data_IF_815217400899
#
_entry.id   IF_815217400899
#
_cell.length_a   1.000
_cell.length_b   1.000
_cell.length_c   1.000
_cell.angle_alpha   90.00
_cell.angle_beta   90.00
_cell.angle_gamma   90.00
#
_symmetry.space_group_name_H-M   'P 1'
#
loop_
_entity.id
_entity.type
_entity.pdbx_description
1 polymer ?
#
# COMPACT_ATOMS: atom_id res chain seq x y z
N UNK A 1 7.65 18.54 -3.43
CA UNK A 1 7.58 17.84 -4.55
C UNK A 1 8.74 16.64 -4.40
N UNK A 2 8.25 15.60 -5.19
CA UNK A 2 10.12 14.17 -4.80
C UNK A 2 10.88 14.74 -5.67
N UNK A 3 11.80 14.12 -4.93
CA UNK A 3 13.50 14.51 -5.64
C UNK A 3 13.34 14.09 -7.29
N UNK A 4 14.08 14.68 -8.24
CA UNK A 4 14.19 14.48 -9.25
C UNK A 4 14.27 13.19 -9.87
N UNK A 5 15.01 12.03 -8.90
CA UNK A 5 15.55 11.10 -9.82
C UNK A 5 14.40 10.21 -9.26
N UNK A 6 13.35 10.13 -8.41
CA UNK A 6 12.10 9.57 -8.27
C UNK A 6 10.99 10.22 -9.38
N UNK A 7 11.00 11.51 -9.75
CA UNK A 7 10.27 11.79 -11.06
C UNK A 7 10.46 11.29 -12.18
N UNK A 8 12.04 11.35 -11.76
CA UNK A 8 12.38 10.41 -13.88
C UNK A 8 12.19 9.18 -13.94
N UNK A 9 11.85 8.25 -12.74
CA UNK A 9 11.42 6.88 -12.73
C UNK A 9 9.98 7.00 -13.49
N UNK A 10 8.99 7.16 -12.57
CA UNK A 10 7.53 7.67 -13.09
C UNK A 10 7.41 8.03 -14.06
N UNK A 11 8.42 9.17 -15.01
CA UNK A 11 8.03 9.52 -16.36
C UNK A 11 8.48 8.51 -17.21
N UNK A 12 9.75 7.26 -16.61
CA UNK A 12 9.69 6.16 -17.41
C UNK A 12 8.92 5.41 -17.86
N UNK A 13 7.59 5.16 -16.89
CA UNK A 13 6.72 4.33 -17.14
C UNK A 13 6.15 4.72 -19.09
N UNK A 14 6.16 3.59 -19.62
CA UNK A 14 4.93 3.16 -20.56
C UNK A 14 3.86 3.74 -20.84
N UNK A 15 3.12 4.06 -21.57
CA UNK A 15 2.16 4.43 -21.97
C UNK A 15 0.76 3.53 -21.70
N UNK A 16 1.32 2.28 -21.81
CA UNK A 16 0.12 1.14 -21.51
C UNK A 16 0.91 -0.17 -20.59
N UNK A 17 1.32 0.83 -19.25
CA UNK A 17 2.00 -0.18 -18.37
C UNK A 17 1.56 -1.42 -17.64
N UNK A 18 2.65 -2.42 -17.12
CA UNK A 18 1.92 -3.69 -16.57
C UNK A 18 2.47 -3.00 -15.17
N UNK A 19 2.05 -3.60 -14.17
CA UNK A 19 2.58 -4.55 -12.81
C UNK A 19 4.36 -3.88 -12.43
N UNK A 20 4.55 -4.42 -13.42
CA UNK A 20 6.27 -4.64 -13.26
C UNK A 20 6.83 -3.27 -13.53
N UNK A 21 6.04 -2.06 -14.60
CA UNK A 21 6.61 -1.46 -14.58
C UNK A 21 6.75 -0.11 -13.63
N UNK A 22 6.31 -0.23 -12.39
CA UNK A 22 5.80 0.49 -11.55
C UNK A 22 6.87 -0.46 -10.59
N UNK A 23 7.75 -1.17 -10.42
CA UNK A 23 8.64 -1.60 -9.29
C UNK A 23 9.57 -0.77 -9.04
N UNK A 24 10.01 -0.12 -10.32
CA UNK A 24 11.29 0.68 -10.02
C UNK A 24 10.93 1.91 -9.63
N UNK A 25 9.89 2.16 -9.74
CA UNK A 25 9.43 3.55 -9.72
C UNK A 25 8.96 3.68 -7.98
N UNK A 26 8.44 3.10 -7.53
CA UNK A 26 7.78 2.62 -5.89
C UNK A 26 9.14 2.28 -5.48
N UNK A 27 10.12 1.59 -5.68
CA UNK A 27 11.35 0.94 -4.97
C UNK A 27 11.82 1.85 -4.71
N UNK A 28 12.26 2.78 -5.72
CA UNK A 28 13.16 4.43 -5.56
C UNK A 28 12.35 5.08 -4.56
N UNK A 29 10.74 5.16 -4.84
CA UNK A 29 10.14 5.83 -3.83
C UNK A 29 10.87 5.73 -2.33
N UNK A 30 10.15 4.63 -2.12
CA UNK A 30 10.29 3.76 -0.85
C UNK A 30 11.99 4.53 -0.27
N UNK A 31 12.51 3.76 -0.97
CA UNK A 31 13.96 4.09 -0.52
C UNK A 31 14.45 5.82 -0.63
N UNK A 32 13.90 6.75 -0.63
CA UNK A 32 13.91 7.92 -0.69
C UNK A 32 13.21 8.35 0.70
N UNK A 33 12.07 7.54 0.92
CA UNK A 33 11.27 7.73 2.34
C UNK A 33 11.74 6.62 3.70
N UNK A 34 12.68 5.66 3.24
CA UNK A 34 13.33 4.93 4.17
C UNK A 34 14.65 4.17 3.77
N UNK A 35 15.75 5.21 4.50
CA UNK A 35 16.57 5.29 3.43
C UNK A 35 18.03 3.90 3.85
N UNK A 36 18.64 3.16 3.16
CA UNK A 36 19.08 1.55 3.70
C UNK A 36 19.76 1.90 4.71
N UNK A 37 20.39 3.12 5.09
CA UNK A 37 21.16 3.68 6.28
C UNK A 37 20.14 3.98 7.53
N UNK A 38 18.79 3.33 7.33
CA UNK A 38 18.04 3.84 8.62
C UNK A 38 17.80 2.39 9.02
N UNK A 39 17.04 2.07 10.53
CA UNK A 39 16.58 1.09 10.70
C UNK A 39 15.61 0.54 10.59
N UNK A 40 15.07 1.12 9.29
CA UNK A 40 14.26 0.59 8.38
C UNK A 40 14.20 0.12 6.65
N UNK A 41 13.47 -1.06 6.64
CA UNK A 41 14.34 -2.41 5.14
C UNK A 41 12.95 -2.53 4.53
N UNK A 42 12.97 -1.89 3.53
CA UNK A 42 12.32 -2.16 1.91
C UNK A 42 12.45 -2.79 1.46
N UNK A 43 11.39 -4.44 1.73
CA UNK A 43 11.45 -5.60 1.05
C UNK A 43 10.81 -5.48 0.04
N UNK A 44 10.86 -6.09 -1.28
CA UNK A 44 9.50 -6.42 -2.54
C UNK A 44 9.06 -8.15 -2.12
N UNK A 45 8.23 -8.33 -1.93
CA UNK A 45 7.09 -9.55 -1.91
C UNK A 45 6.53 -9.53 -2.93
N UNK A 46 6.85 -11.12 -3.54
CA UNK A 46 5.74 -11.32 -4.69
C UNK A 46 4.74 -13.00 -4.17
N UNK A 47 3.77 -12.46 -3.43
CA UNK A 47 3.06 -13.15 -2.82
C UNK A 47 2.19 -13.99 -3.60
N UNK A 48 1.69 -15.42 -3.38
CA UNK A 48 0.70 -15.73 -4.45
C UNK A 48 -0.63 -15.62 -3.38
N UNK A 49 -1.45 -15.28 -4.30
CA UNK A 49 -2.72 -14.83 -3.62
C UNK A 49 -3.41 -16.33 -2.95
N UNK A 50 -4.29 -16.44 -1.55
CA UNK A 50 -4.57 -17.56 -0.88
C UNK A 50 -5.72 -18.14 -1.82
N UNK A 51 -5.80 -17.49 -2.81
CA UNK A 51 -7.15 -18.27 -3.80
C UNK A 51 -6.86 -19.33 -5.07
N UNK A 52 -7.28 -20.54 -4.63
CA UNK A 52 -6.69 -21.45 -5.41
C UNK A 52 -7.23 -21.17 -7.47
N UNK A 53 -7.41 -20.00 -7.41
CA UNK A 53 -8.34 -19.37 -8.81
C UNK A 53 -7.60 -18.59 -9.19
N UNK A 54 -6.60 -17.74 -8.84
CA UNK A 54 -5.75 -16.73 -8.99
C UNK A 54 -3.97 -17.31 -10.00
N UNK A 55 -3.68 -17.17 -10.54
CA UNK A 55 -2.63 -17.15 -11.57
C UNK A 55 -1.57 -16.00 -11.54
N UNK A 56 -2.49 -14.94 -10.68
CA UNK A 56 -1.13 -13.85 -10.79
C UNK A 56 -0.75 -13.68 -9.88
N UNK A 57 0.58 -13.29 -9.22
CA UNK A 57 1.14 -13.21 -8.14
C UNK A 57 0.74 -11.85 -8.06
N UNK A 58 0.51 -11.27 -6.52
CA UNK A 58 0.83 -10.01 -5.86
C UNK A 58 1.81 -9.37 -5.84
N UNK A 59 1.97 -8.46 -6.52
CA UNK A 59 3.65 -7.31 -5.94
C UNK A 59 3.01 -6.83 -4.96
N UNK A 60 3.81 -6.58 -4.06
CA UNK A 60 4.12 -5.53 -2.77
C UNK A 60 5.56 -5.13 -2.38
N UNK A 61 5.58 -3.94 -1.86
CA UNK A 61 6.47 -3.77 -1.08
C UNK A 61 6.24 -3.72 0.64
N UNK A 62 7.51 -4.29 1.13
CA UNK A 62 6.85 -4.43 3.00
C UNK A 62 7.93 -3.82 3.27
N UNK A 63 7.33 -2.37 4.19
CA UNK A 63 8.79 -1.64 5.03
C UNK A 63 8.62 -2.12 6.24
N UNK A 64 10.12 -2.49 7.08
CA UNK A 64 9.89 -3.34 8.25
C UNK A 64 10.74 -2.58 9.35
N UNK A 65 10.78 -2.44 10.23
CA UNK A 65 11.35 -1.70 11.44
C UNK A 65 11.57 -2.92 12.48
N UNK A 66 13.17 -2.77 12.43
CA UNK A 66 13.73 -4.20 13.16
C UNK A 66 13.40 -5.29 12.90
N UNK A 67 12.62 -6.10 11.75
CA UNK A 67 12.12 -7.35 11.38
C UNK A 67 10.73 -7.29 11.74
N UNK A 68 10.17 -6.17 11.95
CA UNK A 68 8.89 -5.74 12.63
C UNK A 68 8.01 -5.13 11.61
N UNK A 69 6.84 -5.45 11.09
CA UNK A 69 6.59 -4.92 9.44
C UNK A 69 5.50 -3.41 10.37
N UNK A 70 5.56 -2.78 9.30
CA UNK A 70 5.38 -1.41 9.40
C UNK A 70 4.27 -0.51 8.09
N UNK A 71 4.33 -0.93 7.33
CA UNK A 71 3.62 -0.70 6.11
C UNK A 71 3.63 -1.82 5.01
N UNK A 72 2.44 -1.68 4.39
CA UNK A 72 2.58 -2.17 3.39
C UNK A 72 2.05 -1.00 1.99
N UNK A 73 2.60 -1.95 0.70
CA UNK A 73 2.51 -1.16 -0.77
C UNK A 73 1.92 -2.27 -1.73
N UNK A 74 1.08 -2.57 -2.03
CA UNK A 74 0.78 -3.41 -3.20
C UNK A 74 0.17 -2.46 -4.66
N UNK A 75 0.93 -3.24 -5.47
CA UNK A 75 1.25 -2.74 -6.54
C UNK A 75 -0.14 -3.71 -7.71
N UNK A 76 -1.11 -2.60 -8.51
CA UNK A 76 -1.78 -3.38 -9.34
C UNK A 76 -1.72 -2.42 -10.79
N UNK A 77 -2.42 -3.03 -11.57
CA UNK A 77 -2.04 -2.62 -13.31
C UNK A 77 -2.89 -1.31 -13.27
N UNK A 78 -2.89 -0.25 -14.05
CA UNK A 78 -3.49 0.80 -13.81
C UNK A 78 -4.66 1.57 -14.14
N UNK A 79 -4.83 0.02 -15.46
CA UNK A 79 -5.78 -0.09 -16.36
C UNK A 79 -6.91 -0.93 -15.72
N UNK A 80 -6.79 -1.69 -14.68
CA UNK A 80 -7.80 -2.63 -14.18
C UNK A 80 -8.31 -1.57 -12.75
N UNK A 81 -8.24 -0.32 -12.79
CA UNK A 81 -8.62 0.24 -11.80
C UNK A 81 -10.02 0.92 -12.60
N UNK A 82 -10.31 0.41 -13.74
CA UNK A 82 -12.12 0.99 -14.41
C UNK A 82 -13.16 -0.06 -14.13
N UNK A 83 -11.72 -1.26 -13.44
CA UNK A 83 -13.09 -2.66 -13.27
C UNK A 83 -13.61 -2.94 -12.10
N UNK A 84 -14.48 -2.74 -11.61
CA UNK A 84 -15.03 -2.57 -10.29
C UNK A 84 -14.55 -4.25 -9.29
N UNK A 85 -14.55 -4.84 -10.20
CA UNK A 85 -13.76 -6.33 -9.66
C UNK A 85 -12.69 -6.51 -9.23
N UNK A 86 -11.27 -5.70 -9.83
CA UNK A 86 -9.96 -5.62 -10.36
C UNK A 86 -10.07 -5.12 -8.56
N UNK A 87 -10.70 -3.89 -8.36
CA UNK A 87 -11.12 -2.60 -7.10
C UNK A 87 -11.43 -3.68 -6.25
N UNK A 88 -12.55 -4.43 -5.90
CA UNK A 88 -13.03 -5.48 -5.06
C UNK A 88 -11.51 -6.60 -4.48
N UNK A 89 -11.07 -6.93 -5.66
CA UNK A 89 -9.89 -8.08 -5.35
C UNK A 89 -8.79 -7.22 -4.63
N UNK A 90 -8.22 -5.97 -5.12
CA UNK A 90 -7.13 -5.41 -4.43
C UNK A 90 -8.02 -4.81 -3.20
N UNK A 91 -8.94 -4.50 -2.85
CA UNK A 91 -9.40 -4.22 -1.53
C UNK A 91 -9.36 -5.54 -0.53
N UNK A 92 -9.88 -6.52 -0.85
CA UNK A 92 -9.52 -7.92 -0.70
C UNK A 92 -8.30 -7.99 -0.11
N UNK A 93 -7.41 -7.82 -1.02
CA UNK A 93 -5.80 -8.33 -0.84
C UNK A 93 -5.21 -7.84 -0.05
N UNK A 94 -5.30 -6.12 -0.14
CA UNK A 94 -4.30 -5.69 1.10
C UNK A 94 -5.31 -5.76 3.03
N UNK A 95 -6.68 -5.95 2.81
CA UNK A 95 -7.22 -6.36 3.72
C UNK A 95 -7.00 -7.54 4.73
N UNK A 96 -6.87 -8.51 3.48
CA UNK A 96 -6.24 -9.60 4.03
C UNK A 96 -4.25 -9.47 4.84
N UNK A 97 -3.77 -8.85 4.09
CA UNK A 97 -2.56 -8.55 4.40
C UNK A 97 -2.16 -8.25 5.86
N UNK A 98 -3.56 -6.78 5.77
CA UNK A 98 -3.28 -6.34 6.91
C UNK A 98 -3.78 -6.71 8.20
N UNK A 99 -5.06 -8.20 7.94
CA UNK A 99 -5.01 -9.09 8.63
C UNK A 99 -3.94 -9.85 9.23
N UNK A 100 -3.16 -10.63 8.41
CA UNK A 100 -1.94 -11.78 8.79
C UNK A 100 -0.93 -11.04 9.04
N UNK A 101 -0.30 -9.34 9.00
CA UNK A 101 0.75 -8.87 9.36
C UNK A 101 0.79 -8.27 10.77
N UNK A 102 -0.70 -7.99 11.19
CA UNK A 102 -1.16 -7.09 12.47
C UNK A 102 -0.46 -7.24 13.78
N UNK A 103 -0.41 -8.43 14.20
CA UNK A 103 -0.18 -9.19 15.51
C UNK A 103 1.48 -8.66 15.72
N UNK A 104 2.06 -8.40 14.10
CA UNK A 104 3.91 -8.64 13.95
C UNK A 104 4.18 -6.98 14.21
N UNK A 105 3.05 -6.23 14.01
CA UNK A 105 3.31 -4.84 13.65
C UNK A 105 3.88 -3.87 15.25
N UNK A 106 4.77 -3.28 15.65
CA UNK A 106 5.48 -3.06 16.94
C UNK A 106 5.29 -1.63 17.28
N UNK A 107 4.05 -1.29 16.48
CA UNK A 107 3.53 0.60 16.57
C UNK A 107 2.11 0.35 16.76
N UNK A 108 1.27 1.22 17.39
CA UNK A 108 -0.08 1.30 17.67
C UNK A 108 -0.86 0.93 15.89
N UNK A 109 -0.41 1.56 14.88
CA UNK A 109 -1.33 1.19 13.86
C UNK A 109 -0.59 0.51 12.92
N UNK A 110 -0.86 -0.47 12.28
CA UNK A 110 -0.08 -1.08 10.67
C UNK A 110 -0.95 0.07 9.31
N UNK A 111 -0.11 0.78 9.01
CA UNK A 111 -0.66 1.24 7.55
C UNK A 111 -0.24 0.24 6.57
N UNK A 112 -1.24 0.66 5.44
CA UNK A 112 -1.11 -0.13 4.04
C UNK A 112 -1.71 1.10 2.96
N UNK A 113 -0.77 0.77 1.26
CA UNK A 113 -1.25 1.81 0.36
C UNK A 113 -1.37 0.81 -0.70
N UNK A 114 -2.79 1.09 -1.21
CA UNK A 114 -3.00 -0.28 -2.39
C UNK A 114 -2.82 0.55 -3.83
N UNK A 115 -2.24 0.38 -4.65
CA UNK A 115 -1.89 1.40 -6.25
C UNK A 115 -1.76 0.70 -7.14
N UNK A 116 -3.05 1.72 -8.13
CA UNK A 116 -2.91 0.99 -9.07
C UNK A 116 -2.56 2.21 -10.49
N UNK A 117 -1.08 2.17 -10.80
CA UNK A 117 0.19 2.89 -10.94
C UNK A 117 0.15 4.17 -10.04
N UNK A 118 -0.29 5.11 -10.69
CA UNK A 118 0.15 6.76 -9.54
C UNK A 118 -1.08 6.20 -8.70
N UNK A 119 -2.47 6.48 -8.80
CA UNK A 119 -3.60 6.83 -8.07
C UNK A 119 -3.06 5.25 -6.76
N UNK A 120 -3.60 6.08 -5.25
CA UNK A 120 -2.96 5.64 -4.54
C UNK A 120 -4.40 5.32 -3.41
N UNK A 121 -4.92 4.71 -2.50
CA UNK A 121 -5.83 4.46 -1.60
C UNK A 121 -5.10 4.03 -0.24
N UNK A 122 -5.52 4.70 0.84
CA UNK A 122 -4.74 4.50 2.55
C UNK A 122 -5.23 3.61 3.07
N UNK A 123 -4.85 2.62 3.62
CA UNK A 123 -5.66 2.13 4.77
C UNK A 123 -4.46 1.68 6.28
N UNK A 124 -5.45 1.71 7.37
CA UNK A 124 -4.83 1.18 8.31
C UNK A 124 -5.65 0.42 9.24
N UNK A 125 -4.90 -0.42 10.29
CA UNK A 125 -5.62 -1.54 11.14
C UNK A 125 -4.96 -0.80 12.88
N UNK A 126 -5.78 -0.66 13.63
CA UNK A 126 -5.17 -0.45 14.60
C UNK A 126 -4.60 -1.86 15.50
N UNK A 127 -3.62 -1.91 16.13
CA UNK A 127 -2.92 -3.41 16.38
C UNK A 127 -3.46 -3.96 17.89
N UNK A 128 -3.19 -2.77 18.42
CA UNK A 128 -3.62 -3.11 20.24
C UNK A 128 -4.95 -3.11 20.79
N UNK A 129 -6.49 -3.00 19.77
CA UNK A 129 -7.40 -3.21 20.39
C UNK A 129 -7.68 -5.17 19.63
N UNK A 130 -8.98 -5.88 20.55
CA UNK A 130 -9.30 -6.68 20.25
C UNK A 130 -9.85 -7.18 18.34
N UNK A 131 -10.72 -5.86 18.24
CA UNK A 131 -11.64 -6.16 17.14
C UNK A 131 -11.35 -4.54 16.66
N UNK A 132 -10.16 -4.95 15.86
CA UNK A 132 -9.83 -3.28 14.90
C UNK A 132 -11.06 -3.27 13.68
N UNK A 133 -11.07 -2.01 13.31
CA UNK A 133 -11.50 -2.25 12.15
C UNK A 133 -10.51 -1.62 11.03
N UNK A 134 -10.56 -1.43 9.64
CA UNK A 134 -9.62 -1.08 8.94
C UNK A 134 -10.33 0.42 8.00
N UNK A 135 -9.11 0.76 8.08
CA UNK A 135 -9.69 2.77 7.58
C UNK A 135 -10.48 2.00 5.95
N UNK A 136 -11.06 3.39 5.26
CA UNK A 136 -11.45 2.96 4.01
C UNK A 136 -12.70 1.69 4.00
N UNK A 137 -13.56 2.35 4.84
CA UNK A 137 -14.92 0.98 5.26
C UNK A 137 -14.94 0.51 4.31
N UNK A 138 -15.22 -0.86 4.13
CA UNK A 138 -15.51 -1.71 2.87
C UNK A 138 -16.96 -1.95 2.30
N UNK A 139 -17.72 -1.63 1.63
CA UNK A 139 -18.67 -1.51 1.34
C UNK A 139 -19.33 -3.28 1.42
N UNK A 140 -20.05 -3.97 2.47
CA UNK A 140 -20.77 -4.97 2.59
C UNK A 140 -21.34 -5.60 0.62
N UNK A 141 -20.56 -6.67 0.43
CA UNK A 141 -21.18 -7.27 -0.51
C UNK A 141 -23.09 -7.86 -0.79
N UNK A 142 -23.32 -7.08 -1.83
CA UNK A 142 -24.78 -7.50 -2.23
C UNK A 142 -25.41 -9.17 -2.47
N UNK A 143 -26.18 -10.21 -1.58
CA UNK A 143 -26.03 -11.32 -2.03
C UNK A 143 -27.02 -11.49 -3.49
N UNK A 144 -27.61 -10.48 -3.43
CA UNK A 144 -28.69 -10.66 -4.61
C UNK A 144 -28.23 -9.75 -5.52
N UNK A 145 -27.63 -8.78 -5.68
CA UNK A 145 -27.47 -7.64 -7.04
C UNK A 145 -25.72 -7.69 -6.93
N UNK A 146 -25.11 -7.72 -7.89
CA UNK A 146 -23.64 -6.98 -8.66
C UNK A 146 -23.41 -5.60 -7.54
N UNK A 147 -22.92 -5.13 -6.39
CA UNK A 147 -22.50 -4.17 -5.90
C UNK A 147 -20.97 -3.54 -6.00
N UNK A 148 -20.72 -2.21 -6.55
CA UNK A 148 -18.94 -1.91 -6.04
C UNK A 148 -18.73 -1.94 -4.69
N UNK A 149 -18.19 -2.74 -4.25
CA UNK A 149 -17.69 -2.86 -2.69
C UNK A 149 -16.25 -2.33 -2.77
N UNK A 150 -15.67 -1.66 -3.15
CA UNK A 150 -14.69 -0.79 -3.42
C UNK A 150 -14.82 0.08 -4.70
N UNK A 151 -15.10 1.30 -4.28
CA UNK A 151 -15.99 2.75 -5.04
C UNK A 151 -14.30 2.73 -5.94
N UNK A 152 -14.25 3.09 -7.00
CA UNK A 152 -12.99 3.75 -7.62
C UNK A 152 -12.49 5.40 -6.84
N UNK A 153 -13.53 5.91 -6.55
CA UNK A 153 -13.34 6.92 -5.34
C UNK A 153 -12.46 7.02 -4.05
N UNK A 154 -11.78 5.68 -3.84
CA UNK A 154 -11.17 4.94 -2.78
C UNK A 154 -9.32 5.60 -3.09
N UNK A 155 -9.77 5.44 -4.97
CA UNK A 155 -8.06 5.67 -5.28
C UNK A 155 -7.86 7.25 -5.55
N UNK A 156 -8.47 8.14 -5.10
CA UNK A 156 -8.26 9.85 -5.46
C UNK A 156 -7.33 10.45 -5.37
N UNK A 157 -6.14 10.03 -4.40
CA UNK A 157 -4.71 10.59 -4.67
C UNK A 157 -4.12 10.28 -5.68
N UNK A 158 -3.26 11.05 -6.40
CA UNK A 158 -2.17 10.63 -7.33
C UNK A 158 -0.91 10.91 -6.53
N UNK A 159 0.08 9.81 -6.39
CA UNK A 159 1.13 9.56 -5.28
C UNK A 159 1.94 11.05 -6.39
N UNK A 160 2.07 11.70 -6.95
CA UNK A 160 2.83 12.75 -7.98
C UNK A 160 2.43 14.18 -8.10
N UNK A 161 0.38 14.32 -7.32
CA UNK A 161 0.29 15.50 -7.18
C UNK A 161 0.83 15.63 -5.94
N UNK A 162 0.29 16.90 -5.57
CA UNK A 162 1.09 17.95 -4.34
C UNK A 162 0.36 16.77 -3.13
N UNK A 163 -1.26 16.72 -3.17
CA UNK A 163 -2.14 16.12 -2.43
C UNK A 163 -1.72 14.79 -2.12
N UNK A 164 -1.49 14.37 -2.95
CA UNK A 164 -1.22 12.52 -3.00
C UNK A 164 0.26 12.45 -2.38
N UNK A 165 1.48 12.90 -2.44
CA UNK A 165 2.94 13.32 -1.95
C UNK A 165 2.69 13.64 -0.50
N UNK A 166 1.68 14.80 -0.02
CA UNK A 166 1.58 15.29 1.13
C UNK A 166 1.20 13.97 1.95
N UNK A 167 0.17 13.72 1.57
CA UNK A 167 -0.42 11.94 2.13
C UNK A 167 0.76 11.33 2.84
N UNK A 168 1.36 10.72 1.50
CA UNK A 168 2.61 9.95 1.55
C UNK A 168 3.47 10.17 2.87
N UNK A 169 3.99 11.68 3.05
CA UNK A 169 4.59 11.85 3.92
C UNK A 169 4.24 12.30 4.78
N UNK A 170 2.95 12.74 5.31
CA UNK A 170 2.20 12.31 6.79
C UNK A 170 2.13 10.74 7.00
N UNK A 171 1.68 10.45 6.20
CA UNK A 171 1.90 8.30 6.91
C UNK A 171 3.54 8.48 7.25
N UNK A 172 4.37 8.19 6.55
CA UNK A 172 5.79 8.27 6.49
C UNK A 172 6.05 8.49 7.75
N UNK A 173 6.02 10.05 8.15
CA UNK A 173 6.16 10.83 9.64
C UNK A 173 5.54 10.16 10.55
N UNK A 174 3.95 10.10 10.48
CA UNK A 174 3.58 9.31 11.63
C UNK A 174 4.12 7.96 12.12
N UNK A 175 4.72 7.13 11.28
CA UNK A 175 5.34 5.41 10.99
C UNK A 175 6.49 6.28 11.98
N UNK A 176 6.94 7.24 11.09
CA UNK A 176 8.59 6.82 11.87
C UNK A 176 8.72 7.72 13.32
N UNK A 177 7.49 8.59 13.57
CA UNK A 177 7.65 9.56 15.19
C UNK A 177 7.13 8.04 16.12
N UNK A 178 5.97 7.08 15.33
CA UNK A 178 5.86 5.98 16.40
C UNK A 178 7.12 5.28 16.95
N UNK A 179 7.82 5.06 15.77
CA UNK A 179 9.05 3.88 15.83
C UNK A 179 10.13 4.59 17.18
N UNK A 180 10.52 5.53 16.86
CA UNK A 180 11.07 6.94 17.66
C UNK A 180 10.99 6.63 18.79
N UNK A 181 9.67 6.61 19.10
CA UNK A 181 8.82 6.28 20.37
C UNK A 181 8.93 5.30 21.42
N UNK A 182 9.50 3.88 20.32
CA UNK A 182 9.66 2.44 21.09
C UNK A 182 11.21 2.45 21.44
N UNK A 183 11.97 3.26 20.36
CA UNK A 183 13.49 3.26 20.84
C UNK A 183 14.02 3.88 22.04
N UNK A 184 13.64 5.05 22.33
CA UNK A 184 13.15 5.87 23.57
C UNK A 184 13.06 5.38 24.68
N UNK A 185 12.46 4.00 24.82
CA UNK A 185 12.37 3.36 26.16
C UNK A 185 12.89 2.19 26.64
#
# INVERSE_FOLDING_TARGET
>A
MWPPQVLRQFAAVPPNPNVSDFHGPYNKLLYTLFPCDSEFTVVPQYLHPNSNMAVEFIVAFEVYFNDMPVLILELKRPGDIIWYSRRETADQQIRERLGDLREMCPIPTLHAVSAFGTAICFYSINTEVQRPVITSHGIPRDRIVSNDTAPRDRWNYDVLEADGEARVRELVDSIRAACAAIVSQ
#
